data_IF_701577047523
#
_entry.id   IF_701577047523
#
_cell.length_a   1.000
_cell.length_b   1.000
_cell.length_c   1.000
_cell.angle_alpha   90.00
_cell.angle_beta   90.00
_cell.angle_gamma   90.00
#
_symmetry.space_group_name_H-M   'P 1'
#
loop_
_entity.id
_entity.type
_entity.pdbx_description
1 polymer ?
#
# COMPACT_ATOMS: atom_id res chain seq x y z
N UNK A 1 15.69 -37.23 -82.62
CA UNK A 1 15.18 -38.19 -81.32
C UNK A 1 16.41 -38.34 -80.63
N UNK A 2 16.06 -38.14 -79.45
CA UNK A 2 16.52 -38.03 -77.95
C UNK A 2 16.85 -39.19 -77.30
N UNK A 3 17.96 -40.11 -76.92
CA UNK A 3 18.15 -40.66 -76.32
C UNK A 3 19.07 -40.22 -74.76
N UNK A 4 18.80 -40.95 -73.58
CA UNK A 4 18.57 -40.43 -72.56
C UNK A 4 20.40 -40.47 -71.93
N UNK A 5 21.26 -39.78 -71.02
CA UNK A 5 21.75 -40.41 -70.22
C UNK A 5 21.66 -39.12 -69.27
N UNK A 6 21.45 -39.59 -67.93
CA UNK A 6 20.99 -38.88 -66.39
C UNK A 6 22.32 -39.90 -65.78
N UNK A 7 23.69 -39.21 -65.15
CA UNK A 7 24.08 -39.61 -64.10
C UNK A 7 24.19 -39.12 -62.98
N UNK A 8 23.70 -39.92 -62.18
CA UNK A 8 23.82 -39.23 -60.38
C UNK A 8 24.84 -38.85 -60.05
N UNK A 9 24.98 -37.57 -59.03
CA UNK A 9 26.18 -37.28 -58.42
C UNK A 9 26.12 -36.76 -57.20
N UNK A 10 26.92 -37.11 -56.02
CA UNK A 10 26.78 -37.73 -54.85
C UNK A 10 25.86 -36.19 -53.90
N UNK A 11 25.76 -36.47 -53.34
CA UNK A 11 25.17 -35.68 -52.12
C UNK A 11 26.42 -34.93 -51.15
N UNK A 12 26.18 -33.17 -51.55
CA UNK A 12 27.69 -32.86 -50.71
C UNK A 12 26.50 -32.73 -49.35
N UNK A 13 27.37 -33.07 -48.18
CA UNK A 13 27.07 -32.53 -47.05
C UNK A 13 27.58 -31.17 -46.99
N UNK A 14 26.97 -30.04 -46.84
CA UNK A 14 27.46 -29.16 -46.52
C UNK A 14 26.01 -28.80 -44.87
N UNK A 15 26.76 -29.20 -44.01
CA UNK A 15 25.88 -29.12 -42.24
C UNK A 15 26.09 -27.32 -42.76
N UNK A 16 24.65 -27.16 -42.51
CA UNK A 16 24.55 -25.53 -42.27
C UNK A 16 24.68 -25.46 -40.79
N UNK A 17 25.63 -24.76 -40.79
CA UNK A 17 26.49 -24.57 -39.15
C UNK A 17 25.21 -23.23 -38.41
N UNK A 18 24.23 -23.88 -37.95
CA UNK A 18 23.10 -23.24 -37.65
C UNK A 18 23.48 -22.55 -36.08
N UNK A 19 23.72 -20.97 -36.17
CA UNK A 19 23.17 -20.18 -34.93
C UNK A 19 23.78 -20.45 -33.69
N UNK A 20 24.93 -20.28 -33.49
CA UNK A 20 24.94 -20.39 -31.82
C UNK A 20 24.86 -18.71 -31.38
N UNK A 21 23.95 -18.15 -31.71
CA UNK A 21 24.21 -16.84 -30.85
C UNK A 21 22.99 -15.96 -30.33
N UNK A 22 21.83 -16.89 -30.28
CA UNK A 22 20.26 -16.76 -29.78
C UNK A 22 20.32 -17.58 -27.85
N UNK A 23 21.45 -17.48 -27.50
CA UNK A 23 21.33 -18.18 -25.95
C UNK A 23 22.15 -16.64 -25.29
N UNK A 24 21.86 -15.49 -25.40
CA UNK A 24 22.72 -14.54 -23.95
C UNK A 24 21.16 -13.35 -23.99
N UNK A 25 20.08 -13.60 -24.26
CA UNK A 25 19.11 -12.25 -24.14
C UNK A 25 17.81 -13.32 -23.64
N UNK A 26 17.93 -14.06 -21.99
CA UNK A 26 16.80 -14.41 -21.62
C UNK A 26 17.42 -14.47 -19.66
N UNK A 27 17.95 -13.21 -19.35
CA UNK A 27 18.31 -13.38 -17.92
C UNK A 27 17.78 -12.04 -17.33
N UNK A 28 17.03 -11.49 -17.90
CA UNK A 28 16.64 -10.20 -17.57
C UNK A 28 15.18 -9.85 -16.79
N UNK A 29 14.62 -10.98 -16.80
CA UNK A 29 13.10 -10.83 -16.18
C UNK A 29 12.59 -11.43 -15.01
N UNK A 30 13.61 -11.52 -13.74
CA UNK A 30 13.32 -11.99 -12.79
C UNK A 30 13.91 -10.93 -11.30
N UNK A 31 13.39 -9.55 -11.42
CA UNK A 31 14.30 -8.52 -10.65
C UNK A 31 13.29 -8.25 -10.06
N UNK A 32 11.75 -8.25 -10.16
CA UNK A 32 10.86 -7.14 -9.42
C UNK A 32 10.52 -7.97 -7.95
N UNK A 33 11.78 -8.65 -7.08
CA UNK A 33 11.32 -9.05 -5.77
C UNK A 33 10.32 -8.16 -4.77
N UNK A 34 9.08 -8.07 -4.85
CA UNK A 34 8.16 -7.63 -4.00
C UNK A 34 8.79 -7.56 -2.84
N UNK A 35 9.77 -7.00 -2.31
CA UNK A 35 10.45 -6.78 -0.44
C UNK A 35 9.11 -5.81 -0.14
N UNK A 36 8.01 -6.62 0.33
CA UNK A 36 7.19 -5.78 1.28
C UNK A 36 8.05 -5.75 2.73
N UNK A 37 7.64 -4.05 3.01
CA UNK A 37 8.73 -3.81 3.67
C UNK A 37 8.13 -4.58 5.40
N UNK A 38 8.87 -4.47 5.97
CA UNK A 38 8.07 -4.92 7.43
C UNK A 38 6.98 -4.06 7.65
N UNK A 39 5.51 -4.59 8.02
CA UNK A 39 4.52 -3.72 8.67
C UNK A 39 5.17 -2.69 9.22
N UNK A 40 4.76 -1.29 9.34
CA UNK A 40 5.39 0.05 9.84
C UNK A 40 4.67 -0.15 11.35
N UNK A 41 5.04 -0.53 12.48
CA UNK A 41 3.73 -0.35 13.57
C UNK A 41 4.15 1.51 13.98
N UNK A 42 3.25 2.52 14.38
CA UNK A 42 3.50 3.43 14.89
C UNK A 42 2.07 4.10 16.39
N UNK A 43 2.87 4.04 17.22
CA UNK A 43 2.04 4.26 18.24
C UNK A 43 1.99 6.10 18.57
N UNK A 44 0.51 6.09 18.56
CA UNK A 44 0.53 7.52 18.47
C UNK A 44 -0.23 8.43 19.66
N UNK A 45 0.61 8.92 20.86
CA UNK A 45 0.21 8.81 22.06
C UNK A 45 -0.46 10.30 21.84
N UNK A 46 -0.50 10.89 23.79
CA UNK A 46 -1.49 11.94 23.45
C UNK A 46 -0.37 13.32 23.15
N UNK A 47 0.97 13.08 23.17
CA UNK A 47 1.80 14.07 23.12
C UNK A 47 2.21 14.51 21.41
N UNK A 48 1.57 13.26 20.63
CA UNK A 48 2.23 13.18 18.92
C UNK A 48 0.60 13.85 18.38
N UNK A 49 -0.27 14.30 19.26
CA UNK A 49 -1.34 14.98 18.82
C UNK A 49 -1.66 16.38 18.57
N UNK A 50 -2.21 16.99 17.55
CA UNK A 50 -2.08 18.23 17.32
C UNK A 50 -2.76 18.84 18.53
N UNK A 51 -2.52 19.93 18.65
CA UNK A 51 -3.47 20.76 19.72
C UNK A 51 -4.79 20.77 19.34
N UNK A 52 -6.07 20.69 18.39
CA UNK A 52 -7.33 20.06 18.56
C UNK A 52 -7.68 19.09 18.61
N UNK A 53 -6.65 18.12 18.50
CA UNK A 53 -6.99 16.52 19.44
C UNK A 53 -7.77 16.43 20.48
N UNK A 54 -8.37 15.51 20.85
CA UNK A 54 -9.56 15.32 22.31
C UNK A 54 -10.80 15.45 22.00
N UNK A 55 -11.50 14.85 23.11
CA UNK A 55 -12.62 15.05 23.14
C UNK A 55 -13.66 16.36 22.73
N UNK A 56 -14.12 16.12 21.70
CA UNK A 56 -15.53 17.43 21.41
C UNK A 56 -16.81 16.89 22.32
N UNK A 57 -17.72 17.83 21.69
CA UNK A 57 -19.26 18.21 22.20
C UNK A 57 -19.38 16.55 22.65
N UNK A 58 -20.45 16.06 24.00
CA UNK A 58 -20.99 14.88 24.20
C UNK A 58 -20.60 13.98 23.53
N UNK A 59 -19.56 13.45 24.30
CA UNK A 59 -18.71 12.22 24.24
C UNK A 59 -18.96 11.25 22.67
N UNK A 60 -17.65 12.38 22.10
CA UNK A 60 -17.22 11.82 21.12
C UNK A 60 -15.36 12.44 21.31
N UNK A 61 -14.33 11.73 20.43
CA UNK A 61 -13.22 12.77 20.60
C UNK A 61 -12.38 12.24 19.12
N UNK A 62 -11.91 13.08 18.58
CA UNK A 62 -11.36 13.16 17.42
C UNK A 62 -9.59 13.34 17.46
N UNK A 63 -8.72 12.60 16.64
CA UNK A 63 -7.19 12.76 16.58
C UNK A 63 -6.85 14.32 15.72
N UNK A 64 -7.74 15.12 15.36
CA UNK A 64 -7.12 16.11 14.92
C UNK A 64 -8.64 17.22 14.49
N UNK A 65 -8.91 17.96 14.62
CA UNK A 65 -9.63 19.15 14.40
C UNK A 65 -10.08 19.23 12.67
N UNK A 66 -11.29 19.57 12.56
CA UNK A 66 -11.47 19.67 10.74
C UNK A 66 -10.85 20.57 10.23
N UNK A 67 -10.07 21.92 10.92
CA UNK A 67 -9.15 22.90 10.19
C UNK A 67 -8.14 23.14 11.35
N UNK A 68 -7.25 24.00 10.28
CA UNK A 68 -5.93 24.98 11.31
C UNK A 68 -4.89 23.94 11.87
N UNK A 69 -5.23 22.60 11.96
CA UNK A 69 -3.92 21.55 12.58
C UNK A 69 -3.68 20.52 11.02
N UNK A 70 -2.45 20.33 11.13
CA UNK A 70 -2.02 19.15 10.14
C UNK A 70 -2.76 17.75 10.85
N UNK A 71 -3.29 17.14 9.67
CA UNK A 71 -3.31 15.57 10.23
C UNK A 71 -2.44 14.48 10.48
N UNK A 72 -2.77 13.36 10.85
CA UNK A 72 -1.63 12.46 11.55
C UNK A 72 -1.11 11.54 10.00
N UNK A 73 0.15 11.66 9.47
CA UNK A 73 0.67 11.13 8.17
C UNK A 73 0.43 9.27 8.32
N UNK A 74 0.00 9.00 7.76
CA UNK A 74 -0.97 7.50 7.47
C UNK A 74 0.13 6.81 6.17
N UNK A 75 1.21 5.96 6.48
CA UNK A 75 1.34 5.42 5.29
C UNK A 75 1.17 4.28 4.35
N UNK A 76 1.59 3.98 3.33
CA UNK A 76 1.24 2.92 3.08
C UNK A 76 2.36 1.85 3.95
N UNK A 77 1.00 0.54 4.09
CA UNK A 77 1.25 -0.85 5.23
C UNK A 77 1.72 -0.64 6.30
N UNK A 78 1.41 0.90 7.06
CA UNK A 78 1.67 1.18 8.24
C UNK A 78 0.48 0.40 9.09
N UNK A 79 0.42 0.38 10.37
CA UNK A 79 -0.48 -0.21 11.12
C UNK A 79 -0.39 1.17 12.23
N UNK A 80 -1.19 2.20 12.21
CA UNK A 80 -1.57 3.04 13.33
C UNK A 80 -2.18 2.08 14.67
N UNK A 81 -1.61 2.54 15.85
CA UNK A 81 -2.09 2.02 17.30
C UNK A 81 -2.40 3.98 17.95
N UNK A 82 -3.67 4.08 18.11
CA UNK A 82 -3.92 5.93 18.06
C UNK A 82 -4.53 5.35 19.39
N UNK A 83 -4.03 5.98 20.55
CA UNK A 83 -4.32 6.06 21.91
C UNK A 83 -5.62 7.19 22.26
N UNK A 84 -6.47 7.13 23.10
CA UNK A 84 -7.69 8.45 22.92
C UNK A 84 -8.38 8.23 24.40
N UNK A 85 -8.65 9.52 24.72
CA UNK A 85 -9.22 9.70 26.21
C UNK A 85 -10.61 9.74 26.33
N UNK A 86 -11.44 8.67 25.98
CA UNK A 86 -12.93 8.63 25.54
C UNK A 86 -13.11 7.24 27.03
N UNK A 87 -12.25 6.63 27.53
CA UNK A 87 -12.58 6.17 28.68
C UNK A 87 -13.61 5.00 28.82
N UNK A 88 -13.74 4.68 27.30
CA UNK A 88 -14.81 3.20 27.15
C UNK A 88 -14.76 2.85 25.49
N UNK A 89 -14.91 2.02 25.30
CA UNK A 89 -15.12 1.08 24.01
C UNK A 89 -15.52 2.13 23.12
N UNK A 90 -15.52 2.87 21.92
CA UNK A 90 -16.13 3.24 21.10
C UNK A 90 -17.08 2.24 20.18
N UNK A 91 -18.97 2.79 20.56
CA UNK A 91 -19.47 2.13 19.87
C UNK A 91 -19.36 2.78 18.37
N UNK A 92 -19.01 3.58 17.89
CA UNK A 92 -18.44 3.86 16.62
C UNK A 92 -17.34 4.62 16.46
N UNK A 93 -16.58 4.17 14.69
CA UNK A 93 -15.39 4.49 14.72
C UNK A 93 -15.19 4.93 13.00
N UNK A 94 -14.65 6.18 12.54
CA UNK A 94 -14.78 7.01 11.52
C UNK A 94 -13.76 7.34 11.68
N UNK A 95 -13.19 6.74 9.96
CA UNK A 95 -11.90 7.36 9.56
C UNK A 95 -12.13 7.86 8.19
N UNK A 96 -11.00 9.47 8.06
CA UNK A 96 -10.95 10.16 7.14
C UNK A 96 -9.65 10.18 6.99
N UNK A 97 -10.00 10.34 5.15
CA UNK A 97 -8.43 9.97 4.33
C UNK A 97 -8.57 11.46 3.54
N UNK A 98 -7.22 11.65 3.80
CA UNK A 98 -6.66 13.31 2.35
C UNK A 98 -5.49 12.32 2.13
N UNK A 99 -5.52 13.30 0.63
CA UNK A 99 -3.85 13.16 0.18
C UNK A 99 -3.38 14.45 0.50
N UNK A 100 -3.95 15.35 1.19
CA UNK A 100 -3.18 16.98 1.39
C UNK A 100 -3.23 16.32 3.20
N UNK A 101 -2.52 17.32 3.21
CA UNK A 101 -1.74 17.29 5.08
C UNK A 101 -3.02 18.21 5.83
N UNK A 102 -3.51 19.55 5.31
CA UNK A 102 -3.93 19.51 5.93
C UNK A 102 -5.56 19.19 6.15
N UNK A 103 -5.59 17.90 5.37
CA UNK A 103 -7.43 17.35 4.88
C UNK A 103 -8.31 17.83 4.21
N UNK A 104 -7.95 18.55 3.14
CA UNK A 104 -8.45 19.24 1.90
C UNK A 104 -8.59 18.00 1.13
N UNK A 105 -10.09 17.91 0.60
CA UNK A 105 -10.67 16.99 -0.08
C UNK A 105 -10.38 14.99 0.81
N UNK A 106 -10.54 15.51 1.88
CA UNK A 106 -11.16 14.29 2.39
C UNK A 106 -12.25 13.80 2.63
N UNK A 107 -12.25 12.12 2.30
CA UNK A 107 -13.34 11.13 2.57
C UNK A 107 -13.45 10.39 3.19
N UNK A 108 -14.79 9.99 3.76
CA UNK A 108 -14.57 8.88 4.88
C UNK A 108 -14.13 7.41 3.93
N UNK A 109 -13.35 6.70 4.42
CA UNK A 109 -12.88 5.78 4.01
C UNK A 109 -13.46 4.42 4.24
N UNK A 110 -12.93 2.70 3.74
CA UNK A 110 -13.75 1.77 4.26
C UNK A 110 -12.85 0.93 3.60
N UNK A 111 -12.35 -0.36 4.03
CA UNK A 111 -11.45 -1.77 3.27
C UNK A 111 -10.10 -1.67 3.56
N UNK A 112 -9.45 -1.80 2.85
CA UNK A 112 -8.06 -2.05 2.55
C UNK A 112 -7.03 -0.62 3.09
N UNK A 113 -7.88 0.43 2.49
CA UNK A 113 -6.91 1.81 3.20
C UNK A 113 -7.14 2.33 4.56
N UNK A 114 -7.85 1.98 5.05
CA UNK A 114 -8.22 2.02 7.03
C UNK A 114 -9.02 0.70 7.25
N UNK A 115 -8.08 -0.29 7.39
CA UNK A 115 -9.02 -1.50 8.33
C UNK A 115 -8.68 -1.28 9.62
N UNK A 116 -9.85 -0.95 10.44
CA UNK A 116 -10.05 -1.41 11.80
C UNK A 116 -9.51 -2.89 11.97
N UNK A 117 -8.27 -2.83 13.17
CA UNK A 117 -8.04 -4.16 13.79
C UNK A 117 -8.67 -4.69 14.94
N UNK A 118 -8.36 -3.29 15.55
CA UNK A 118 -8.98 -3.55 17.21
C UNK A 118 -9.66 -2.26 17.98
N UNK A 119 -9.81 -1.90 18.33
CA UNK A 119 -11.14 -0.99 19.10
C UNK A 119 -11.38 -1.60 20.71
N UNK A 120 -10.77 -0.81 21.85
CA UNK A 120 -10.56 -1.00 23.20
C UNK A 120 -11.06 0.17 23.85
N UNK A 121 -11.25 0.65 25.40
CA UNK A 121 -11.35 1.47 25.76
C UNK A 121 -10.32 2.55 26.00
N UNK A 122 -9.28 2.77 25.53
CA UNK A 122 -8.01 3.04 25.38
C UNK A 122 -7.08 3.63 24.03
N UNK A 123 -7.42 2.40 23.09
CA UNK A 123 -6.30 2.18 21.91
C UNK A 123 -7.80 1.89 20.71
N UNK A 124 -7.66 2.58 19.56
CA UNK A 124 -8.08 2.12 18.01
C UNK A 124 -6.76 2.00 17.32
N UNK A 125 -6.71 0.72 16.71
CA UNK A 125 -5.84 0.09 15.93
C UNK A 125 -6.18 -0.08 14.51
N UNK A 126 -6.00 0.58 13.86
CA UNK A 126 -5.91 0.72 12.12
C UNK A 126 -5.06 0.87 11.56
N UNK A 127 -5.02 -0.33 10.48
CA UNK A 127 -4.16 -0.46 9.24
C UNK A 127 -4.52 -0.31 7.76
N UNK A 128 -3.63 -0.24 7.40
CA UNK A 128 -3.73 0.21 5.09
C UNK A 128 -2.74 -0.56 4.86
N UNK A 129 -3.19 -1.40 3.87
CA UNK A 129 -3.15 -2.68 3.22
C UNK A 129 -2.68 -2.03 2.58
N UNK A 130 -2.96 -0.96 1.42
CA UNK A 130 -2.24 -0.52 0.76
C UNK A 130 -1.25 0.18 0.61
N UNK A 131 -0.55 0.34 -0.84
CA UNK A 131 0.84 1.18 -0.82
C UNK A 131 0.83 2.74 -0.48
N UNK A 132 -0.68 3.09 -0.60
CA UNK A 132 -0.48 4.91 -0.81
C UNK A 132 -0.04 5.19 0.64
N UNK A 133 0.13 6.36 0.63
CA UNK A 133 0.45 7.02 1.92
C UNK A 133 -0.77 8.16 1.79
N UNK A 134 -1.41 8.71 2.57
CA UNK A 134 -2.31 9.70 3.14
C UNK A 134 -2.48 10.40 4.68
N UNK A 135 -3.32 11.19 4.27
CA UNK A 135 -3.23 11.84 5.96
C UNK A 135 -4.70 11.23 6.87
N UNK A 136 -4.77 11.09 7.86
CA UNK A 136 -6.05 10.47 8.64
C UNK A 136 -6.48 11.31 9.66
N UNK A 137 -7.75 11.04 9.62
CA UNK A 137 -8.57 11.60 11.04
C UNK A 137 -9.25 10.59 11.20
N UNK A 138 -9.20 10.41 12.83
CA UNK A 138 -10.27 9.74 13.26
C UNK A 138 -10.93 10.25 14.52
N UNK A 139 -12.30 9.64 14.30
CA UNK A 139 -13.30 10.90 14.86
C UNK A 139 -14.23 8.98 15.78
N UNK A 140 -14.08 9.12 17.10
CA UNK A 140 -14.57 8.02 17.47
C UNK A 140 -16.03 8.62 18.60
N UNK A 141 -16.70 7.42 19.06
CA UNK A 141 -18.14 7.92 19.64
C UNK A 141 -18.54 6.70 20.73
#
# INVERSE_FOLDING_TARGET
>A
MIASSLTARPASALAIVLVPVLAILGAAALGGCDTKLPPQVIEVGPADYPPSAGTTDDDSWQSVGWLGDPWLRYSGQATLILEHELGREPSTVLVYLSFEEDGSGAALTAGDTARIVSVDDSFVTIRNDTNADFFLRLVIR
#
